data_IF_818978301209
#
_entry.id   IF_818978301209
#
_cell.length_a   1.000
_cell.length_b   1.000
_cell.length_c   1.000
_cell.angle_alpha   90.00
_cell.angle_beta   90.00
_cell.angle_gamma   90.00
#
_symmetry.space_group_name_H-M   'P 1'
#
loop_
_entity.id
_entity.type
_entity.pdbx_description
1 polymer ?
#
# COMPACT_ATOMS: atom_id res chain seq x y z
N UNK A 1 -4.73 6.37 25.73
CA UNK A 1 -4.06 5.05 26.43
C UNK A 1 -4.44 3.66 26.03
N UNK A 2 -5.79 3.57 25.36
CA UNK A 2 -6.38 2.45 24.68
C UNK A 2 -5.10 1.55 23.62
N UNK A 3 -5.35 2.60 22.49
CA UNK A 3 -4.59 2.39 21.09
C UNK A 3 -3.25 1.62 21.15
N UNK A 4 -2.14 2.15 22.15
CA UNK A 4 -0.81 1.45 22.91
C UNK A 4 -1.17 0.52 22.80
N UNK A 5 -1.79 -0.32 23.90
CA UNK A 5 -1.95 -1.60 24.53
C UNK A 5 -2.73 -2.59 23.63
N UNK A 6 -3.35 -2.19 22.59
CA UNK A 6 -3.84 -3.25 21.25
C UNK A 6 -2.53 -3.35 20.21
N UNK A 7 -1.24 -2.69 20.22
CA UNK A 7 -0.31 -2.61 19.14
C UNK A 7 0.23 -3.23 19.77
N UNK A 8 0.64 -3.47 21.56
CA UNK A 8 1.33 -3.97 22.05
C UNK A 8 1.09 -5.54 22.18
N UNK A 9 -0.14 -5.65 22.41
CA UNK A 9 -0.81 -7.24 22.23
C UNK A 9 -0.62 -7.81 20.80
N UNK A 10 -1.08 -6.60 19.78
CA UNK A 10 -0.88 -7.34 18.66
C UNK A 10 0.40 -7.74 18.04
N UNK A 11 1.17 -6.66 17.80
CA UNK A 11 2.70 -7.17 17.83
C UNK A 11 3.37 -8.31 18.73
N UNK A 12 3.37 -9.01 19.96
CA UNK A 12 3.63 -9.73 20.71
C UNK A 12 2.55 -10.83 20.17
N UNK A 13 1.53 -10.85 20.00
CA UNK A 13 0.98 -12.00 19.24
C UNK A 13 1.28 -12.66 17.85
N UNK A 14 2.00 -11.75 16.69
CA UNK A 14 2.86 -11.57 15.53
C UNK A 14 4.07 -12.35 16.10
N UNK A 15 4.87 -11.72 17.08
CA UNK A 15 5.98 -12.48 17.02
C UNK A 15 6.03 -13.37 17.72
N UNK A 16 5.25 -14.05 18.72
CA UNK A 16 5.22 -15.26 19.14
C UNK A 16 4.63 -16.32 18.17
N UNK A 17 4.00 -15.80 16.89
CA UNK A 17 3.97 -16.80 15.72
C UNK A 17 4.95 -17.28 15.00
N UNK A 18 5.85 -15.87 14.60
CA UNK A 18 7.14 -16.02 13.83
C UNK A 18 8.18 -16.74 14.18
N UNK A 19 8.17 -17.06 15.85
CA UNK A 19 8.70 -17.41 16.29
C UNK A 19 8.92 -19.08 16.47
N UNK A 20 7.19 -19.41 15.99
CA UNK A 20 7.22 -20.58 15.78
C UNK A 20 6.94 -21.00 14.05
N UNK A 21 6.51 -20.46 13.54
CA UNK A 21 5.80 -20.63 11.97
C UNK A 21 6.95 -19.26 10.86
N UNK A 22 6.65 -19.77 9.50
CA UNK A 22 7.09 -18.77 9.08
C UNK A 22 6.72 -17.61 8.99
N UNK A 23 7.38 -16.37 8.80
CA UNK A 23 6.79 -14.39 8.50
C UNK A 23 5.17 -14.93 7.72
N UNK A 24 5.92 -15.49 6.46
CA UNK A 24 4.00 -16.17 5.01
C UNK A 24 2.89 -16.67 6.20
N UNK A 25 3.50 -17.88 6.72
CA UNK A 25 2.50 -18.62 7.46
C UNK A 25 1.53 -17.72 8.44
N UNK A 26 2.14 -16.80 9.21
CA UNK A 26 1.72 -16.03 10.12
C UNK A 26 0.51 -15.21 9.54
N UNK A 27 1.43 -13.92 8.35
CA UNK A 27 1.19 -12.97 8.09
C UNK A 27 -0.50 -13.11 7.32
N UNK A 28 -0.53 -14.86 7.13
CA UNK A 28 -1.72 -15.25 5.73
C UNK A 28 -2.96 -16.27 6.84
N UNK A 29 -2.51 -16.56 8.26
CA UNK A 29 -2.96 -16.48 8.85
C UNK A 29 -4.49 -16.17 9.42
N UNK A 30 -5.67 -16.34 8.85
CA UNK A 30 -6.83 -15.76 8.93
C UNK A 30 -7.44 -15.86 10.83
N UNK A 31 -7.16 -16.75 11.15
CA UNK A 31 -7.26 -16.98 12.95
C UNK A 31 -6.72 -15.73 14.03
N UNK A 32 -5.41 -15.82 13.34
CA UNK A 32 -4.81 -14.71 14.32
C UNK A 32 -4.87 -12.82 13.53
N UNK A 33 -5.17 -12.92 12.74
CA UNK A 33 -5.76 -11.82 12.16
C UNK A 33 -7.18 -11.15 12.71
N UNK A 34 -7.89 -12.34 12.82
CA UNK A 34 -9.52 -12.23 13.57
C UNK A 34 -9.19 -11.95 15.13
N UNK A 35 -7.96 -12.52 15.40
CA UNK A 35 -7.30 -12.41 17.24
C UNK A 35 -6.67 -10.81 17.17
N UNK A 36 -6.41 -10.99 16.10
CA UNK A 36 -5.39 -8.96 16.48
C UNK A 36 -6.65 -7.85 15.74
N UNK A 37 -6.91 -7.14 16.80
CA UNK A 37 -7.94 -6.10 16.45
C UNK A 37 -7.19 -4.78 15.76
N UNK A 38 -6.23 -5.32 15.24
CA UNK A 38 -5.03 -4.11 14.15
C UNK A 38 -4.72 -4.88 13.09
N UNK A 39 -5.07 -3.89 12.16
CA UNK A 39 -4.52 -4.59 10.40
C UNK A 39 -3.02 -4.27 10.33
N UNK A 40 -2.24 -4.47 11.12
CA UNK A 40 -0.89 -5.47 11.30
C UNK A 40 -0.26 -5.78 9.77
N UNK A 41 -1.03 -7.16 9.34
CA UNK A 41 -0.63 -7.83 8.46
C UNK A 41 -0.84 -7.18 6.82
N UNK A 42 -1.73 -5.77 7.04
CA UNK A 42 -1.93 -5.21 5.82
C UNK A 42 -0.59 -3.89 5.44
N UNK A 43 -0.02 -3.96 6.13
CA UNK A 43 1.52 -3.78 5.78
C UNK A 43 2.61 -4.38 5.36
N UNK A 44 2.50 -5.52 5.82
CA UNK A 44 3.94 -6.52 5.54
C UNK A 44 3.85 -7.02 4.13
N UNK A 45 3.97 -5.66 3.11
CA UNK A 45 4.33 -6.05 1.65
C UNK A 45 5.71 -6.81 0.91
N UNK A 46 6.62 -6.78 2.66
CA UNK A 46 7.55 -7.98 1.79
C UNK A 46 7.01 -9.15 1.78
N UNK A 47 6.02 -9.33 2.38
CA UNK A 47 5.43 -11.51 2.03
C UNK A 47 4.46 -11.18 1.04
N UNK A 48 3.69 -10.26 0.34
CA UNK A 48 2.98 -9.96 -0.19
C UNK A 48 3.84 -10.07 -1.60
N UNK A 49 4.65 -9.26 -1.97
CA UNK A 49 5.24 -9.21 -3.27
C UNK A 49 6.12 -10.11 -3.46
N UNK A 50 7.10 -10.48 -2.07
CA UNK A 50 7.67 -11.86 -2.30
C UNK A 50 7.00 -12.94 -3.14
N UNK A 51 5.54 -12.99 -2.81
CA UNK A 51 4.54 -14.34 -3.44
C UNK A 51 3.98 -14.14 -4.44
N UNK A 52 3.95 -12.72 -4.97
CA UNK A 52 3.80 -11.90 -6.37
C UNK A 52 5.01 -11.98 -7.35
N UNK A 53 6.08 -11.69 -6.46
CA UNK A 53 7.21 -12.00 -7.65
C UNK A 53 7.60 -13.13 -8.33
N UNK A 54 6.60 -14.49 -7.65
CA UNK A 54 6.86 -16.13 -7.81
C UNK A 54 6.07 -16.08 -8.98
N UNK A 55 5.45 -15.41 -9.06
CA UNK A 55 3.96 -15.69 -10.31
C UNK A 55 4.26 -14.44 -11.72
N UNK A 56 4.92 -13.30 -11.26
CA UNK A 56 4.46 -12.30 -12.23
C UNK A 56 6.52 -11.47 -11.99
N UNK A 57 7.31 -11.66 -13.42
CA UNK A 57 8.32 -10.95 -13.45
C UNK A 57 8.45 -9.82 -12.84
N UNK A 58 8.93 -9.09 -12.11
CA UNK A 58 9.49 -7.73 -11.55
C UNK A 58 8.82 -6.71 -12.70
N UNK A 59 9.55 -6.65 -13.94
CA UNK A 59 8.86 -5.67 -15.12
C UNK A 59 7.55 -5.59 -15.14
N UNK A 60 6.55 -6.32 -14.75
CA UNK A 60 4.99 -6.75 -15.01
C UNK A 60 4.13 -5.93 -13.64
N UNK A 61 5.44 -5.40 -12.41
CA UNK A 61 4.87 -4.68 -11.44
C UNK A 61 5.31 -3.22 -11.13
N UNK A 62 4.41 -2.41 -10.73
CA UNK A 62 4.69 -1.06 -11.05
C UNK A 62 4.60 -0.76 -9.36
N UNK A 63 5.83 -0.34 -8.82
CA UNK A 63 5.41 -0.13 -7.20
C UNK A 63 5.54 1.37 -7.06
N UNK A 64 4.42 2.49 -6.63
CA UNK A 64 4.54 3.78 -6.45
C UNK A 64 4.55 4.08 -5.05
N UNK A 65 5.08 5.61 -4.87
CA UNK A 65 4.76 5.63 -3.74
C UNK A 65 4.12 6.59 -3.26
N UNK A 66 3.40 6.53 -2.37
CA UNK A 66 2.20 7.58 -2.49
C UNK A 66 2.57 9.08 -1.70
N UNK A 67 3.82 8.63 -0.97
CA UNK A 67 3.89 10.27 -1.28
C UNK A 67 4.89 11.13 -2.05
N UNK A 68 5.06 10.61 -3.07
CA UNK A 68 5.75 10.90 -4.13
C UNK A 68 4.54 11.35 -5.11
N UNK A 69 3.26 10.36 -5.33
CA UNK A 69 2.22 10.83 -5.61
C UNK A 69 1.57 11.54 -5.07
N UNK A 70 1.45 11.84 -3.86
CA UNK A 70 0.74 13.51 -3.37
C UNK A 70 1.50 14.64 -3.46
N UNK A 71 2.68 14.28 -3.65
CA UNK A 71 3.77 15.71 -4.06
C UNK A 71 3.17 16.21 -5.20
N UNK A 72 3.67 15.24 -6.49
CA UNK A 72 3.14 15.59 -8.02
C UNK A 72 2.57 14.26 -8.89
N UNK A 73 1.38 14.24 -8.55
CA UNK A 73 0.42 13.85 -8.84
C UNK A 73 0.94 13.59 -10.67
N UNK A 74 1.49 14.80 -11.52
CA UNK A 74 1.23 14.37 -13.04
C UNK A 74 1.98 13.63 -13.00
N UNK A 75 3.71 13.65 -12.40
CA UNK A 75 4.68 13.03 -12.96
C UNK A 75 4.63 11.68 -12.39
N UNK A 76 3.45 10.86 -11.34
CA UNK A 76 3.59 9.64 -10.60
C UNK A 76 2.16 9.63 -11.81
N UNK A 77 1.51 10.08 -12.16
CA UNK A 77 0.67 9.34 -13.45
C UNK A 77 1.47 9.28 -14.29
N UNK A 78 1.98 9.88 -15.18
CA UNK A 78 2.61 9.54 -16.41
C UNK A 78 3.59 8.11 -15.98
N UNK A 79 3.89 7.88 -15.02
CA UNK A 79 4.91 6.89 -14.35
C UNK A 79 3.54 5.99 -15.23
N UNK A 80 2.38 6.06 -14.36
CA UNK A 80 1.55 5.03 -14.76
C UNK A 80 0.99 4.67 -16.15
N UNK A 81 1.02 5.93 -17.01
CA UNK A 81 0.44 5.56 -17.89
C UNK A 81 1.45 4.85 -18.99
N UNK A 82 2.75 5.15 -18.83
CA UNK A 82 3.87 4.69 -19.44
C UNK A 82 4.42 3.07 -19.06
N UNK A 83 4.16 2.55 -18.26
CA UNK A 83 3.85 1.41 -17.54
C UNK A 83 3.12 0.76 -18.55
N UNK A 84 1.80 1.00 -18.40
CA UNK A 84 0.76 0.47 -18.85
C UNK A 84 0.63 0.38 -20.37
N UNK A 85 1.92 1.48 -20.60
CA UNK A 85 1.95 1.61 -22.62
C UNK A 85 0.95 2.60 -23.54
N UNK A 86 0.24 3.32 -22.43
CA UNK A 86 -0.96 4.62 -22.88
C UNK A 86 -0.26 5.37 -23.27
N UNK A 87 -0.95 6.40 -24.49
CA UNK A 87 -0.37 7.47 -25.05
C UNK A 87 -0.69 8.67 -23.49
N UNK A 88 0.19 9.63 -23.24
CA UNK A 88 0.32 10.44 -22.70
C UNK A 88 -0.73 11.50 -22.99
N UNK A 89 -1.49 12.15 -22.53
CA UNK A 89 -2.48 13.49 -23.07
C UNK A 89 -1.53 14.22 -23.20
N UNK A 90 -1.50 14.80 -24.45
CA UNK A 90 -0.82 16.22 -24.44
C UNK A 90 -1.81 17.31 -24.55
N UNK A 91 -1.76 18.03 -23.68
CA UNK A 91 -2.84 19.28 -23.32
C UNK A 91 -3.00 20.11 -21.97
N UNK A 92 -3.20 21.78 -22.31
CA UNK A 92 -3.63 22.11 -20.47
C UNK A 92 -4.68 21.38 -19.38
N UNK A 93 -5.70 20.59 -20.47
CA UNK A 93 -6.62 19.74 -19.73
C UNK A 93 -6.05 18.67 -19.11
N UNK A 94 -4.89 17.80 -19.29
CA UNK A 94 -4.43 17.10 -18.43
C UNK A 94 -4.04 17.48 -17.13
N UNK A 95 -3.28 18.65 -16.84
CA UNK A 95 -2.77 19.59 -15.67
C UNK A 95 -4.01 19.78 -14.53
N UNK A 96 -5.55 19.56 -15.61
CA UNK A 96 -6.17 20.24 -14.89
C UNK A 96 -6.82 19.09 -14.43
N UNK A 97 -7.05 17.76 -15.04
CA UNK A 97 -7.61 17.12 -14.66
C UNK A 97 -6.75 16.19 -13.46
N UNK A 98 -5.56 16.59 -13.36
CA UNK A 98 -5.08 15.57 -12.26
C UNK A 98 -4.89 16.68 -10.81
N UNK A 99 -4.43 18.24 -10.98
CA UNK A 99 -5.20 18.77 -10.21
C UNK A 99 -6.39 18.89 -9.74
N UNK A 100 -7.26 18.52 -10.43
CA UNK A 100 -8.70 18.28 -9.23
C UNK A 100 -8.86 17.33 -8.56
N UNK A 101 -8.17 15.99 -8.73
CA UNK A 101 -7.92 14.97 -8.29
C UNK A 101 -7.17 14.81 -7.45
N UNK A 102 -5.83 15.70 -7.47
CA UNK A 102 -5.27 16.38 -6.28
C UNK A 102 -5.86 17.16 -5.07
N UNK A 103 -6.68 18.04 -5.35
CA UNK A 103 -7.91 19.03 -4.73
C UNK A 103 -8.19 17.59 -3.79
N UNK A 104 -9.28 17.59 -4.70
CA UNK A 104 -10.18 16.03 -4.22
C UNK A 104 -9.46 15.54 -2.72
N UNK A 105 -8.64 14.29 -3.43
CA UNK A 105 -8.00 13.62 -2.32
C UNK A 105 -7.42 14.01 -1.46
N UNK A 106 -6.87 15.62 -1.43
CA UNK A 106 -6.29 16.79 -0.59
C UNK A 106 -7.46 17.29 0.65
N UNK A 107 -8.07 17.12 0.14
CA UNK A 107 -9.85 17.79 1.34
C UNK A 107 -10.44 16.56 2.05
N UNK A 108 -10.35 15.83 1.62
CA UNK A 108 -10.19 14.23 2.10
C UNK A 108 -9.78 13.96 3.30
N UNK A 109 -8.58 14.14 3.44
CA UNK A 109 -7.51 14.03 4.45
C UNK A 109 -7.18 14.53 5.16
N UNK A 110 -8.64 15.77 5.53
CA UNK A 110 -8.84 16.67 6.45
C UNK A 110 -10.06 15.98 7.48
N UNK A 111 -10.69 14.81 7.28
CA UNK A 111 -11.92 14.25 7.74
C UNK A 111 -11.32 12.69 8.45
N UNK A 112 -9.85 12.98 9.10
CA UNK A 112 -9.89 11.83 10.25
C UNK A 112 -9.39 12.28 11.31
#
# INVERSE_FOLDING_TARGET
>A
ASFHRLVISAIEKYMACFKAWSPRHCVYNGTLYGQVKLRLQEGVYSVFVKDWLRVFPAGQILFLRFEDYKLDVPSTMRQVLQFLELEIPYGPDWSQMVDEDALYTRNRGLNY
#
